data_IF_948341086371
#
_entry.id   IF_948341086371
#
_cell.length_a   1.000
_cell.length_b   1.000
_cell.length_c   1.000
_cell.angle_alpha   90.00
_cell.angle_beta   90.00
_cell.angle_gamma   90.00
#
_symmetry.space_group_name_H-M   'P 1'
#
loop_
_entity.id
_entity.type
_entity.pdbx_description
1 polymer ?
#
# COMPACT_ATOMS: atom_id res chain seq x y z
N UNK A 1 -51.49 10.58 35.32
CA UNK A 1 -50.97 11.18 33.94
C UNK A 1 -49.50 11.34 33.49
N UNK A 2 -49.36 10.08 32.86
CA UNK A 2 -47.89 9.50 32.09
C UNK A 2 -47.67 10.41 30.89
N UNK A 3 -46.94 11.34 30.61
CA UNK A 3 -46.27 12.28 29.87
C UNK A 3 -45.52 11.15 28.98
N UNK A 4 -45.95 10.71 27.79
CA UNK A 4 -45.39 9.98 26.58
C UNK A 4 -44.17 10.81 26.25
N UNK A 5 -42.87 10.64 26.35
CA UNK A 5 -42.20 11.81 25.98
C UNK A 5 -41.39 10.49 24.52
N UNK A 6 -41.90 11.12 23.56
CA UNK A 6 -41.14 10.31 22.45
C UNK A 6 -40.01 10.68 22.49
N UNK A 7 -38.67 10.36 22.62
CA UNK A 7 -37.53 10.61 22.61
C UNK A 7 -37.04 10.66 20.80
N UNK A 8 -36.65 11.30 20.50
CA UNK A 8 -36.53 11.53 18.85
C UNK A 8 -34.99 10.93 19.04
N UNK A 9 -35.00 9.65 18.41
CA UNK A 9 -33.47 9.32 18.35
C UNK A 9 -33.43 9.26 16.73
N UNK A 10 -31.88 10.54 17.15
CA UNK A 10 -31.64 10.36 15.60
C UNK A 10 -30.52 9.02 15.28
N UNK A 11 -30.01 8.81 14.69
CA UNK A 11 -29.00 7.47 13.85
C UNK A 11 -27.49 8.54 13.98
N UNK A 12 -26.91 8.09 15.14
CA UNK A 12 -25.46 8.26 14.75
C UNK A 12 -24.53 7.90 13.60
N UNK A 13 -25.17 8.25 12.96
CA UNK A 13 -24.05 8.31 11.73
C UNK A 13 -23.09 9.06 11.71
N UNK A 14 -22.26 8.64 12.18
CA UNK A 14 -20.24 8.68 12.18
C UNK A 14 -19.91 8.16 10.67
N UNK A 15 -19.82 9.72 10.02
CA UNK A 15 -19.71 9.10 8.78
C UNK A 15 -19.74 10.51 7.59
N UNK A 16 -21.43 10.92 8.02
CA UNK A 16 -22.17 11.82 6.86
C UNK A 16 -21.29 13.33 7.15
N UNK A 17 -20.85 13.80 6.52
CA UNK A 17 -20.01 15.35 6.72
C UNK A 17 -20.99 15.88 6.06
N UNK A 18 -21.80 17.13 6.66
CA UNK A 18 -22.54 18.04 6.04
C UNK A 18 -21.43 19.18 5.11
N UNK A 19 -21.00 18.99 3.95
CA UNK A 19 -20.53 20.16 3.67
C UNK A 19 -20.75 21.60 3.52
N UNK A 20 -21.80 22.11 4.61
CA UNK A 20 -22.27 23.23 4.61
C UNK A 20 -23.16 23.87 3.89
N UNK A 21 -23.46 23.57 2.36
CA UNK A 21 -23.17 23.81 1.22
C UNK A 21 -24.94 23.88 0.94
N UNK A 22 -25.48 24.65 0.79
CA UNK A 22 -26.76 24.19 0.31
C UNK A 22 -27.18 24.00 -1.22
N UNK A 23 -28.32 22.47 -1.28
CA UNK A 23 -28.07 21.82 -2.48
C UNK A 23 -29.44 21.94 -2.95
N UNK A 24 -30.13 22.96 -2.17
CA UNK A 24 -31.64 22.99 -2.79
C UNK A 24 -31.84 23.11 -4.31
N UNK A 25 -31.20 24.24 -4.79
CA UNK A 25 -31.10 24.21 -6.40
C UNK A 25 -30.54 22.99 -7.12
N UNK A 26 -29.75 22.33 -6.48
CA UNK A 26 -28.96 21.05 -7.48
C UNK A 26 -30.33 19.63 -7.29
N UNK A 27 -30.93 20.10 -6.41
CA UNK A 27 -31.91 19.44 -5.83
C UNK A 27 -33.07 18.85 -7.03
N UNK A 28 -33.66 20.47 -6.84
CA UNK A 28 -35.17 20.95 -7.46
C UNK A 28 -34.58 20.87 -9.07
N UNK A 29 -33.42 20.84 -9.62
CA UNK A 29 -32.57 20.62 -10.87
C UNK A 29 -32.26 19.27 -11.76
N UNK A 30 -32.37 18.74 -10.22
CA UNK A 30 -32.51 16.95 -10.47
C UNK A 30 -33.65 16.57 -10.79
N UNK A 31 -35.03 16.88 -9.98
CA UNK A 31 -36.11 16.66 -9.95
C UNK A 31 -36.77 16.69 -11.15
N UNK A 32 -36.39 18.12 -11.92
CA UNK A 32 -36.53 19.08 -13.02
C UNK A 32 -35.78 18.20 -13.93
N UNK A 33 -35.11 16.93 -13.77
CA UNK A 33 -34.59 15.99 -15.31
C UNK A 33 -35.59 16.32 -16.01
N UNK A 34 -36.17 14.75 -15.46
CA UNK A 34 -37.50 14.42 -16.76
C UNK A 34 -37.89 15.27 -17.82
N UNK A 35 -38.58 16.19 -16.81
CA UNK A 35 -39.46 17.42 -17.37
C UNK A 35 -38.57 18.05 -18.70
N UNK A 36 -37.08 18.55 -18.20
CA UNK A 36 -36.13 18.90 -19.25
C UNK A 36 -36.07 17.98 -20.41
N UNK A 37 -36.09 17.03 -20.30
CA UNK A 37 -35.43 15.91 -21.34
C UNK A 37 -36.81 15.22 -22.22
N UNK A 38 -37.87 15.59 -21.84
CA UNK A 38 -38.93 15.79 -22.19
C UNK A 38 -39.78 16.68 -23.35
N UNK A 39 -40.04 17.79 -22.73
CA UNK A 39 -40.66 19.52 -22.79
C UNK A 39 -39.72 19.93 -24.16
N UNK A 40 -38.39 19.35 -24.41
CA UNK A 40 -37.43 20.02 -25.44
C UNK A 40 -36.51 21.28 -25.20
N UNK A 41 -37.12 21.76 -23.58
CA UNK A 41 -36.80 23.07 -22.99
C UNK A 41 -35.44 22.91 -23.69
N UNK A 42 -34.51 24.53 -23.74
CA UNK A 42 -33.48 24.75 -23.44
C UNK A 42 -32.60 23.99 -22.70
N UNK A 43 -31.30 23.97 -22.88
CA UNK A 43 -30.24 23.00 -22.36
C UNK A 43 -30.10 24.31 -21.11
N UNK A 44 -30.17 23.87 -19.51
CA UNK A 44 -29.51 24.44 -18.56
C UNK A 44 -28.72 23.79 -18.13
N UNK A 45 -27.67 24.48 -17.86
CA UNK A 45 -26.57 23.69 -17.52
C UNK A 45 -26.71 23.01 -15.72
N UNK A 46 -25.86 22.28 -15.08
CA UNK A 46 -26.42 22.07 -12.73
C UNK A 46 -25.98 23.31 -13.02
N UNK A 47 -26.75 23.49 -11.21
CA UNK A 47 -26.72 24.83 -10.70
C UNK A 47 -25.29 23.95 -9.78
N UNK A 48 -24.07 24.81 -9.21
CA UNK A 48 -23.19 24.41 -8.08
C UNK A 48 -24.35 24.44 -6.74
N UNK A 49 -23.88 23.90 -5.59
CA UNK A 49 -24.29 24.35 -4.27
C UNK A 49 -23.37 25.02 -3.96
N UNK A 50 -24.58 26.08 -2.99
CA UNK A 50 -23.87 27.27 -2.68
C UNK A 50 -23.61 26.89 -1.04
N UNK A 51 -22.26 27.42 -0.63
CA UNK A 51 -21.81 27.47 0.52
C UNK A 51 -22.72 28.50 1.82
N UNK A 52 -23.25 27.84 2.56
CA UNK A 52 -24.35 28.79 3.64
C UNK A 52 -23.33 28.90 5.05
N UNK A 53 -22.50 27.36 5.60
CA UNK A 53 -21.80 27.71 6.53
C UNK A 53 -20.44 27.22 5.50
N UNK A 54 -19.88 28.68 6.47
CA UNK A 54 -17.88 28.15 5.92
C UNK A 54 -17.67 26.96 7.21
N UNK A 55 -17.32 25.81 6.46
CA UNK A 55 -16.63 24.58 6.38
C UNK A 55 -15.64 25.52 8.20
N UNK A 56 -16.02 24.51 9.55
CA UNK A 56 -15.13 24.63 10.09
C UNK A 56 -13.59 24.30 9.70
N UNK A 57 -12.79 25.30 9.87
CA UNK A 57 -11.20 24.34 9.29
C UNK A 57 -10.87 23.21 10.35
N UNK A 58 -11.24 22.05 9.64
CA UNK A 58 -10.96 20.99 10.40
C UNK A 58 -9.63 20.84 9.50
N UNK A 59 -8.44 21.90 10.43
CA UNK A 59 -6.72 21.21 9.42
C UNK A 59 -6.82 20.14 8.96
N UNK A 60 -6.34 19.76 7.24
CA UNK A 60 -6.39 18.50 7.37
C UNK A 60 -5.04 17.89 8.11
N UNK A 61 -5.52 16.90 9.15
CA UNK A 61 -4.09 15.99 9.79
C UNK A 61 -2.84 16.10 8.41
N UNK A 62 -1.69 16.34 8.12
CA UNK A 62 -1.19 16.27 7.42
C UNK A 62 -0.86 14.70 7.27
N UNK A 63 -1.08 14.02 6.17
CA UNK A 63 -0.76 12.63 6.11
C UNK A 63 0.69 12.58 6.10
N UNK A 64 1.41 11.57 6.96
CA UNK A 64 2.89 11.49 6.85
C UNK A 64 3.37 10.95 5.55
N UNK A 65 3.54 12.17 4.60
CA UNK A 65 4.37 11.17 3.52
C UNK A 65 5.47 10.72 4.02
N UNK A 66 5.47 9.16 3.31
CA UNK A 66 6.19 8.35 3.06
C UNK A 66 7.41 8.96 2.29
N UNK A 67 8.60 9.15 3.86
CA UNK A 67 9.81 9.60 2.98
C UNK A 67 10.11 8.53 2.38
N UNK A 68 10.97 9.06 0.87
CA UNK A 68 11.56 8.19 0.26
C UNK A 68 12.85 7.62 0.89
N UNK A 69 12.61 6.20 1.27
CA UNK A 69 13.82 5.39 2.15
C UNK A 69 14.99 5.38 1.19
N UNK A 70 15.96 6.13 2.09
CA UNK A 70 17.27 6.64 1.00
C UNK A 70 17.65 5.32 0.88
N UNK A 71 17.94 4.96 -0.63
CA UNK A 71 18.53 4.25 -1.33
C UNK A 71 19.81 3.78 -1.14
N UNK A 72 20.67 4.65 -0.18
CA UNK A 72 21.86 4.52 0.90
C UNK A 72 21.87 3.19 2.10
N UNK A 73 21.17 2.73 2.23
CA UNK A 73 20.79 1.59 3.11
C UNK A 73 20.51 0.51 2.09
N UNK A 74 19.97 0.10 1.24
CA UNK A 74 19.94 -0.88 0.64
C UNK A 74 21.20 -1.37 -0.26
N UNK A 75 22.09 -1.22 -0.05
CA UNK A 75 23.23 -1.42 -0.64
C UNK A 75 24.57 -1.75 0.23
N UNK A 76 24.96 -0.77 1.18
CA UNK A 76 26.43 -0.36 1.38
C UNK A 76 26.74 -1.51 2.27
N UNK A 77 26.75 -3.13 2.75
CA UNK A 77 27.13 -3.88 3.20
C UNK A 77 26.03 -5.44 2.75
N UNK A 78 25.49 -5.42 1.76
CA UNK A 78 25.23 -6.30 1.20
C UNK A 78 25.86 -7.93 0.60
N UNK A 79 25.76 -8.91 1.38
CA UNK A 79 26.02 -10.06 0.86
C UNK A 79 25.85 -10.32 -0.45
N UNK A 80 26.79 -10.71 -1.61
CA UNK A 80 26.51 -10.80 -2.87
C UNK A 80 25.52 -11.86 -3.75
N UNK A 81 24.63 -11.64 -4.39
CA UNK A 81 23.59 -12.53 -4.89
C UNK A 81 23.66 -13.99 -5.10
N UNK A 82 25.26 -14.28 -5.55
CA UNK A 82 25.91 -15.94 -5.43
C UNK A 82 26.18 -16.15 -3.55
N UNK A 83 26.75 -15.53 -3.34
CA UNK A 83 26.23 -16.07 -1.57
C UNK A 83 24.90 -16.82 -1.15
N UNK A 84 24.20 -16.03 -1.40
CA UNK A 84 22.73 -15.72 -1.22
C UNK A 84 22.17 -16.92 -1.70
N UNK A 85 22.38 -17.47 -2.41
CA UNK A 85 21.88 -18.37 -3.87
C UNK A 85 22.63 -19.79 -3.30
N UNK A 86 23.95 -19.88 -2.99
CA UNK A 86 24.79 -21.04 -2.20
C UNK A 86 23.88 -21.10 -1.03
N UNK A 87 23.31 -20.46 0.02
CA UNK A 87 22.84 -20.76 1.31
C UNK A 87 21.35 -21.26 0.88
N UNK A 88 20.64 -20.70 -0.09
CA UNK A 88 19.21 -20.85 -0.52
C UNK A 88 19.18 -22.41 -0.75
N UNK A 89 20.13 -22.43 -1.55
CA UNK A 89 19.93 -23.83 -2.92
C UNK A 89 19.80 -25.00 -2.05
N UNK A 90 18.40 -25.46 -2.49
CA UNK A 90 17.73 -27.17 -2.70
C UNK A 90 17.59 -26.77 -0.75
N UNK A 91 17.08 -26.23 -0.07
CA UNK A 91 16.78 -25.78 1.31
C UNK A 91 15.58 -25.43 1.46
N UNK A 92 15.02 -25.79 2.62
CA UNK A 92 13.57 -24.87 3.53
C UNK A 92 14.44 -24.09 4.63
N UNK A 93 14.66 -22.84 4.13
CA UNK A 93 14.96 -22.35 5.61
C UNK A 93 13.97 -20.53 5.62
N UNK A 94 14.07 -20.47 7.17
CA UNK A 94 13.25 -19.22 7.30
C UNK A 94 14.73 -18.06 7.57
N UNK A 95 14.31 -16.73 7.63
CA UNK A 95 14.99 -15.68 7.25
C UNK A 95 15.74 -15.81 8.55
N UNK A 96 15.55 -16.35 9.44
CA UNK A 96 16.45 -16.44 10.88
C UNK A 96 17.82 -17.45 10.74
N UNK A 97 17.02 -18.52 10.04
CA UNK A 97 18.10 -19.70 9.26
C UNK A 97 18.91 -19.22 8.46
N UNK A 98 18.78 -18.29 7.25
CA UNK A 98 19.60 -18.08 6.53
C UNK A 98 20.82 -17.08 7.04
N UNK A 99 20.18 -15.98 8.06
CA UNK A 99 21.20 -15.37 9.02
C UNK A 99 22.31 -15.79 9.90
N UNK A 100 21.62 -17.29 10.05
CA UNK A 100 22.48 -17.75 11.05
C UNK A 100 23.73 -18.20 10.01
N UNK A 101 23.49 -18.59 9.44
CA UNK A 101 24.43 -19.89 7.80
C UNK A 101 25.03 -18.49 7.49
N UNK A 102 25.01 -17.31 6.98
CA UNK A 102 25.62 -16.12 6.08
C UNK A 102 26.56 -15.67 7.31
N UNK A 103 25.97 -15.76 8.94
CA UNK A 103 27.11 -15.40 9.53
C UNK A 103 28.21 -15.65 9.58
N UNK A 104 28.06 -17.14 9.90
CA UNK A 104 29.30 -18.63 10.08
C UNK A 104 29.47 -18.42 8.51
N UNK A 105 29.57 -18.49 7.10
CA UNK A 105 29.88 -18.67 5.95
C UNK A 105 30.80 -17.58 5.43
N UNK A 106 29.95 -16.24 5.97
CA UNK A 106 30.24 -14.85 4.86
C UNK A 106 30.67 -13.71 6.04
N UNK A 107 31.58 -14.04 6.89
CA UNK A 107 31.16 -13.16 8.52
C UNK A 107 31.79 -11.02 7.21
N UNK A 108 32.77 -11.71 6.36
CA UNK A 108 33.08 -10.20 5.94
C UNK A 108 31.57 -9.08 5.60
N UNK A 109 30.55 -10.06 5.48
CA UNK A 109 29.23 -9.68 5.18
C UNK A 109 28.06 -9.51 6.04
N UNK A 110 27.99 -8.16 6.69
CA UNK A 110 26.30 -8.26 7.49
C UNK A 110 25.56 -7.98 7.14
N UNK A 111 24.39 -8.26 6.52
CA UNK A 111 22.90 -8.21 6.58
C UNK A 111 21.93 -7.97 8.08
N UNK A 112 21.28 -7.35 7.92
CA UNK A 112 20.33 -7.40 8.64
C UNK A 112 18.98 -7.78 8.30
N UNK A 113 17.94 -8.24 9.33
CA UNK A 113 16.78 -9.42 9.35
C UNK A 113 16.19 -8.72 8.02
N UNK A 114 15.97 -7.28 8.14
CA UNK A 114 15.01 -6.92 7.49
C UNK A 114 15.43 -6.76 5.99
N UNK A 115 16.29 -6.33 5.71
CA UNK A 115 17.17 -6.23 4.73
C UNK A 115 17.19 -7.41 3.42
N UNK A 116 17.61 -8.82 4.43
CA UNK A 116 17.83 -9.93 3.87
C UNK A 116 15.98 -10.55 3.20
N UNK A 117 15.18 -10.08 4.30
CA UNK A 117 13.26 -10.29 4.11
C UNK A 117 12.77 -9.90 2.77
N UNK A 118 13.21 -8.24 2.74
CA UNK A 118 12.74 -7.24 1.84
C UNK A 118 13.53 -7.67 -0.09
N UNK A 119 14.76 -8.25 0.19
CA UNK A 119 15.58 -8.76 -0.67
C UNK A 119 14.95 -9.78 -1.35
N UNK A 120 14.51 -11.33 -0.54
CA UNK A 120 14.40 -12.85 -0.53
C UNK A 120 12.63 -12.13 -1.24
N UNK A 121 11.76 -11.29 -0.59
CA UNK A 121 10.35 -10.62 -1.33
C UNK A 121 10.86 -9.73 -2.61
N UNK A 122 12.06 -9.72 -2.88
CA UNK A 122 12.39 -8.93 -4.06
C UNK A 122 12.18 -10.03 -5.49
N UNK A 123 13.06 -10.94 -4.61
CA UNK A 123 13.44 -12.12 -5.74
C UNK A 123 12.22 -12.69 -5.93
N UNK A 124 11.39 -13.00 -5.33
CA UNK A 124 10.13 -13.57 -5.79
C UNK A 124 9.35 -12.89 -6.78
N UNK A 125 9.35 -11.39 -7.17
CA UNK A 125 9.00 -10.97 -7.58
C UNK A 125 9.28 -11.33 -8.75
N UNK A 126 10.64 -11.40 -9.07
CA UNK A 126 11.12 -11.23 -10.22
C UNK A 126 10.91 -12.87 -11.02
N UNK A 127 10.88 -13.12 -12.56
CA UNK A 127 10.54 -13.91 -13.42
C UNK A 127 11.40 -14.37 -13.66
N UNK A 128 12.43 -14.55 -13.27
CA UNK A 128 14.01 -15.25 -13.75
C UNK A 128 14.38 -16.07 -12.36
N UNK A 129 13.58 -15.68 -11.23
CA UNK A 129 13.98 -16.82 -10.03
C UNK A 129 12.70 -17.51 -9.51
N UNK A 130 13.14 -18.79 -9.36
CA UNK A 130 11.76 -19.27 -8.78
C UNK A 130 12.27 -19.73 -7.59
N UNK A 131 11.14 -19.45 -6.23
CA UNK A 131 11.05 -19.16 -4.95
C UNK A 131 9.84 -19.89 -4.48
N UNK A 132 9.96 -20.57 -4.15
CA UNK A 132 8.70 -21.09 -3.19
C UNK A 132 8.54 -20.67 -1.83
N UNK A 133 7.51 -20.70 -1.61
CA UNK A 133 7.31 -19.88 0.21
C UNK A 133 6.22 -21.02 0.81
N UNK A 134 6.12 -21.36 2.04
CA UNK A 134 5.87 -21.78 2.82
C UNK A 134 5.42 -21.88 4.05
N UNK A 135 4.08 -21.60 4.77
CA UNK A 135 3.53 -21.23 6.22
C UNK A 135 3.55 -22.49 6.86
N UNK A 136 4.58 -22.48 7.36
CA UNK A 136 4.44 -23.67 8.43
C UNK A 136 4.50 -23.08 10.39
N UNK A 137 3.61 -22.01 10.11
CA UNK A 137 4.14 -21.21 11.66
C UNK A 137 5.01 -20.00 11.62
N UNK A 138 6.54 -20.41 10.90
CA UNK A 138 7.29 -19.08 10.18
C UNK A 138 7.37 -19.39 8.96
N UNK A 139 7.38 -18.49 8.20
CA UNK A 139 7.61 -18.41 6.64
C UNK A 139 8.95 -19.07 6.01
N UNK A 140 9.24 -20.52 5.24
CA UNK A 140 10.59 -20.98 5.14
C UNK A 140 10.55 -20.39 3.63
N UNK A 141 11.65 -20.62 3.20
CA UNK A 141 11.48 -20.28 1.29
C UNK A 141 12.86 -21.00 1.03
N UNK A 142 12.74 -21.57 0.25
CA UNK A 142 13.31 -22.90 -0.67
C UNK A 142 13.69 -22.12 -1.97
N UNK A 143 14.81 -22.18 -2.76
CA UNK A 143 14.97 -21.46 -3.84
C UNK A 143 15.77 -22.80 -4.91
N UNK A 144 14.63 -22.87 -5.85
CA UNK A 144 14.84 -23.69 -7.33
C UNK A 144 16.00 -23.40 -8.14
N UNK A 145 15.43 -22.75 -8.62
CA UNK A 145 16.27 -22.07 -9.82
C UNK A 145 16.87 -20.41 -9.96
N UNK A 146 17.53 -20.05 -10.65
CA UNK A 146 17.84 -18.48 -10.81
C UNK A 146 18.37 -18.36 -12.18
N UNK A 147 17.97 -17.97 -13.00
CA UNK A 147 18.68 -17.43 -14.58
C UNK A 147 19.73 -16.83 -14.44
N UNK A 148 20.91 -17.00 -15.03
CA UNK A 148 21.97 -16.68 -15.65
C UNK A 148 21.79 -15.32 -15.43
N UNK A 149 21.08 -14.36 -16.27
CA UNK A 149 20.89 -13.37 -16.65
C UNK A 149 20.59 -12.39 -15.61
N UNK A 150 19.91 -12.93 -14.33
CA UNK A 150 19.28 -12.20 -13.45
C UNK A 150 20.40 -11.99 -11.96
N UNK A 151 21.02 -12.95 -12.32
CA UNK A 151 22.97 -12.96 -11.99
C UNK A 151 23.80 -11.70 -12.60
N UNK A 152 24.10 -11.77 -13.57
CA UNK A 152 24.45 -10.68 -14.53
C UNK A 152 23.92 -9.28 -14.24
N UNK A 153 22.31 -9.20 -14.03
CA UNK A 153 21.69 -7.81 -13.68
C UNK A 153 22.19 -7.70 -12.67
N UNK A 154 21.82 -8.51 -11.17
CA UNK A 154 22.28 -7.93 -10.22
C UNK A 154 23.74 -7.60 -9.75
N UNK A 155 24.27 -7.76 -10.77
CA UNK A 155 26.17 -7.06 -10.66
C UNK A 155 26.48 -5.84 -11.31
N UNK A 156 25.34 -5.76 -12.53
CA UNK A 156 25.70 -4.33 -13.07
C UNK A 156 24.72 -3.41 -12.02
N UNK A 157 23.65 -3.81 -10.93
CA UNK A 157 22.53 -2.69 -10.61
C UNK A 157 23.46 -2.06 -9.49
N UNK A 158 24.96 -2.86 -9.00
CA UNK A 158 25.28 -2.34 -7.62
C UNK A 158 26.45 -1.09 -8.39
N UNK A 159 26.78 -0.69 -9.30
CA UNK A 159 27.67 0.34 -9.78
C UNK A 159 26.80 1.92 -10.04
N UNK A 160 26.25 2.39 -9.46
CA UNK A 160 25.50 3.91 -9.72
C UNK A 160 25.71 4.61 -8.51
#
# INVERSE_FOLDING_TARGET
MTTNKTEVVFAKRAGMIDDGCDHTAVILWQMNWRARAVSRSVYVPRPRPIPVVKPRDLTPKPQPRRKAESTQYRYANTLPLESLIAVMSGRWLSCDAMLKIITTQHPEHTISRRALAVRVSSMMKSPSVDIESRDVGITEYRLNSVDPVYLQRSKTAGGK
#
